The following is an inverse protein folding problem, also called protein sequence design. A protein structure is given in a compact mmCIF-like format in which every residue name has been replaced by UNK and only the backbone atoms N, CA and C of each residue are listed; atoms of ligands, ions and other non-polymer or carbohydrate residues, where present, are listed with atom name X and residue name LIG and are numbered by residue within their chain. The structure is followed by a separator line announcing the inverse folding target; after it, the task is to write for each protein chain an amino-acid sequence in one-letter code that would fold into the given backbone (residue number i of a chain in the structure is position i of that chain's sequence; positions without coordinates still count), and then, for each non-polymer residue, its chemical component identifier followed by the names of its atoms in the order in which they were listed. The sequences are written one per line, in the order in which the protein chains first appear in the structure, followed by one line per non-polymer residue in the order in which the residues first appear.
data_IF_191250644887
#
_entry.id   IF_191250644887
#
_cell.length_a   1.000
_cell.length_b   1.000
_cell.length_c   1.000
_cell.angle_alpha   90.00
_cell.angle_beta   90.00
_cell.angle_gamma   90.00
#
_symmetry.space_group_name_H-M   'P 1'
#
loop_
_entity.id
_entity.type
_entity.pdbx_description
1 polymer ?
#
# COMPACT_ATOMS: atom_id res chain seq x y z
N UNK A 1 2.17 8.58 -9.30
CA UNK A 1 1.99 7.39 -8.52
C UNK A 1 2.42 8.74 -7.22
N UNK A 2 1.71 9.21 -6.05
CA UNK A 2 1.53 10.50 -5.16
C UNK A 2 2.93 10.20 -4.27
N UNK A 3 3.16 8.44 -3.93
CA UNK A 3 4.35 7.94 -3.46
C UNK A 3 4.89 6.66 -3.94
N UNK A 4 5.91 6.08 -3.10
CA UNK A 4 6.93 4.90 -3.28
C UNK A 4 5.99 3.90 -3.05
N UNK A 5 4.69 4.18 -2.21
CA UNK A 5 3.70 3.09 -1.69
C UNK A 5 2.82 3.43 -2.16
N UNK A 6 1.88 2.64 -3.60
CA UNK A 6 0.73 2.81 -3.96
C UNK A 6 -0.16 1.90 -3.15
N UNK A 7 0.24 0.86 -2.68
CA UNK A 7 -0.62 0.03 -2.16
C UNK A 7 -0.85 0.18 -0.35
N UNK A 8 -0.04 1.13 0.15
CA UNK A 8 -0.63 1.37 1.32
C UNK A 8 -2.17 2.34 1.46
N UNK A 9 -2.57 3.10 -0.04
CA UNK A 9 -3.75 3.80 0.25
C UNK A 9 -5.12 2.53 -0.90
N UNK A 10 -4.56 1.49 -1.14
CA UNK A 10 -5.72 0.70 -1.65
C UNK A 10 -5.94 -0.39 -0.54
N UNK A 11 -5.20 -0.73 0.31
CA UNK A 11 -5.05 -1.20 1.69
C UNK A 11 -5.64 -1.05 2.73
N UNK A 12 -5.76 0.55 2.77
CA UNK A 12 -6.53 1.26 3.50
C UNK A 12 -7.40 1.13 4.42
N UNK A 13 -8.57 0.62 4.10
CA UNK A 13 -9.46 -0.14 4.69
C UNK A 13 -9.67 -1.04 5.73
N UNK A 14 -8.99 -2.33 4.90
CA UNK A 14 -8.18 -3.41 5.60
C UNK A 14 -7.41 -3.56 6.57
N UNK A 15 -5.89 -2.11 6.98
CA UNK A 15 -5.18 -1.82 7.89
C UNK A 15 -6.24 -0.83 8.76
N UNK A 16 -7.14 -0.25 8.54
CA UNK A 16 -8.25 0.17 9.58
C UNK A 16 -9.01 -0.53 10.50
N UNK A 17 -9.79 -1.45 10.05
CA UNK A 17 -10.21 -2.98 10.63
C UNK A 17 -9.74 -3.42 11.27
N UNK A 18 -8.34 -4.20 10.83
CA UNK A 18 -7.24 -5.14 11.89
C UNK A 18 -6.91 -4.19 12.91
N UNK A 19 -6.61 -3.20 12.34
CA UNK A 19 -6.13 -1.35 13.70
C UNK A 19 -8.15 -1.79 14.59
N UNK A 20 -8.79 -1.51 14.40
CA UNK A 20 -10.03 -1.74 15.41
C UNK A 20 -10.07 -2.92 16.21
N UNK A 21 -9.54 -3.81 15.46
CA UNK A 21 -10.00 -5.54 16.21
C UNK A 21 -8.84 -5.60 17.05
N UNK A 22 -9.16 -5.89 18.29
CA UNK A 22 -8.31 -5.95 19.28
C UNK A 22 -7.43 -7.86 19.56
N UNK A 23 -7.47 -8.17 17.96
CA UNK A 23 -6.28 -9.16 17.37
C UNK A 23 -7.30 -10.31 17.80
N UNK A 24 -6.39 -11.52 16.76
CA UNK A 24 -7.58 -12.21 16.36
C UNK A 24 -7.89 -13.60 17.46
N UNK A 25 -7.24 -13.63 18.72
CA UNK A 25 -6.96 -14.41 19.41
C UNK A 25 -6.03 -16.18 19.02
N UNK A 26 -5.75 -16.22 17.80
CA UNK A 26 -4.52 -16.96 16.91
C UNK A 26 -4.62 -16.55 15.63
N UNK A 27 -3.15 -17.17 15.28
CA UNK A 27 -2.44 -17.47 14.05
C UNK A 27 -3.12 -17.34 13.16
N UNK A 28 -3.97 -18.31 12.97
CA UNK A 28 -4.91 -18.88 11.91
C UNK A 28 -6.27 -17.96 11.62
N UNK A 29 -6.55 -17.89 12.86
CA UNK A 29 -8.03 -16.43 13.03
C UNK A 29 -7.30 -15.50 12.14
N UNK A 30 -6.32 -15.15 12.58
CA UNK A 30 -5.54 -13.81 11.49
C UNK A 30 -5.41 -13.55 10.19
N UNK A 31 -5.28 -14.70 9.62
CA UNK A 31 -4.93 -15.22 8.32
C UNK A 31 -6.55 -15.23 7.42
N UNK A 32 -7.12 -16.13 8.13
CA UNK A 32 -8.79 -16.02 7.68
C UNK A 32 -9.44 -14.60 8.05
N UNK A 33 -8.96 -13.92 9.17
CA UNK A 33 -9.81 -12.86 9.25
C UNK A 33 -9.34 -11.64 8.12
N UNK A 34 -7.57 -11.62 7.88
CA UNK A 34 -7.32 -10.96 7.04
C UNK A 34 -7.79 -11.34 5.24
N UNK A 35 -7.87 -12.41 4.88
CA UNK A 35 -8.33 -12.93 3.80
C UNK A 35 -9.84 -12.29 3.47
N UNK A 36 -10.66 -12.67 4.83
CA UNK A 36 -12.07 -12.19 4.47
C UNK A 36 -12.32 -10.44 4.48
N UNK A 37 -11.12 -9.66 4.85
CA UNK A 37 -11.12 -8.36 5.22
C UNK A 37 -10.77 -8.01 3.73
N UNK A 38 -9.90 -8.50 2.93
CA UNK A 38 -9.23 -8.48 1.39
C UNK A 38 -10.55 -8.75 0.73
N UNK A 39 -11.01 -10.39 0.71
CA UNK A 39 -12.10 -10.31 -0.01
C UNK A 39 -13.25 -9.62 -0.26
N UNK A 40 -13.87 -9.19 0.88
CA UNK A 40 -14.37 -8.33 0.93
C UNK A 40 -14.23 -6.44 0.50
N UNK A 41 -13.25 -6.48 0.47
CA UNK A 41 -12.88 -5.27 -0.02
C UNK A 41 -12.80 -4.82 -1.65
N UNK A 42 -12.09 -5.94 -2.04
CA UNK A 42 -11.71 -6.43 -3.71
C UNK A 42 -12.48 -5.12 -4.73
N UNK A 43 -13.91 -5.77 -4.80
CA UNK A 43 -14.88 -5.37 -5.47
C UNK A 43 -14.83 -3.44 -5.19
N UNK A 44 -13.90 -3.00 -4.39
CA UNK A 44 -14.38 -1.47 -4.32
C UNK A 44 -12.57 -1.01 -4.11
N UNK A 45 -11.95 -1.56 -4.50
CA UNK A 45 -10.72 -1.21 -4.62
C UNK A 45 -10.26 0.14 -6.02
N UNK A 46 -9.32 0.96 -5.98
CA UNK A 46 -9.80 2.33 -6.82
C UNK A 46 -8.12 1.58 -7.68
N UNK A 47 -8.35 1.70 -8.71
CA UNK A 47 -7.44 1.47 -10.04
C UNK A 47 -5.85 2.78 -9.33
N UNK A 48 -5.02 2.45 -9.61
CA UNK A 48 -4.03 2.85 -9.75
C UNK A 48 -3.93 4.43 -11.20
N UNK A 49 -3.68 5.30 -10.65
CA UNK A 49 -4.12 6.46 -11.46
C UNK A 49 -2.99 6.13 -12.55
N UNK A 50 -1.89 5.59 -12.25
CA UNK A 50 -0.84 5.82 -13.27
C UNK A 50 0.05 4.56 -13.29
N UNK A 51 -0.78 3.45 -13.96
CA UNK A 51 -0.29 1.90 -13.93
C UNK A 51 1.30 1.51 -14.53
N UNK A 52 1.04 2.44 -15.70
CA UNK A 52 2.96 1.96 -16.24
C UNK A 52 3.73 2.50 -15.52
N UNK A 53 3.64 3.63 -14.21
CA UNK A 53 4.77 4.15 -13.57
C UNK A 53 4.84 3.04 -12.26
N UNK A 54 4.13 1.81 -12.17
CA UNK A 54 4.38 0.63 -11.13
C UNK A 54 5.22 0.14 -11.11
N UNK A 55 5.93 0.12 -12.71
CA UNK A 55 7.09 -1.23 -12.51
C UNK A 55 8.14 -0.59 -12.26
N UNK A 56 8.17 1.37 -11.74
CA UNK A 56 9.33 1.72 -11.59
C UNK A 56 9.42 1.81 -10.31
N UNK A 57 8.30 1.39 -9.17
CA UNK A 57 8.05 1.73 -7.53
C UNK A 57 8.52 -0.06 -7.87
N UNK A 58 8.13 -0.54 -8.28
CA UNK A 58 8.76 -2.51 -8.25
C UNK A 58 9.69 -2.51 -8.56
N UNK A 59 11.15 -1.76 -9.12
CA UNK A 59 12.22 -1.60 -8.93
C UNK A 59 13.12 -0.87 -8.19
N UNK A 60 12.19 -0.14 -7.28
CA UNK A 60 13.19 0.38 -5.96
C UNK A 60 12.85 1.78 -6.08
N UNK A 61 12.15 2.83 -7.22
CA UNK A 61 12.17 3.56 -7.78
C UNK A 61 11.65 4.72 -6.83
N UNK A 62 11.92 5.97 -6.00
CA UNK A 62 11.68 6.76 -5.47
C UNK A 62 10.39 7.91 -5.72
N UNK A 63 9.59 7.71 -5.64
CA UNK A 63 8.55 8.92 -5.56
C UNK A 63 8.24 9.83 -5.01
N UNK A 64 8.44 11.18 -4.60
CA UNK A 64 8.26 12.07 -4.02
C UNK A 64 7.24 13.08 -4.31
N UNK A 65 6.20 12.72 -3.91
CA UNK A 65 4.68 14.18 -4.27
C UNK A 65 4.42 14.25 -5.31
N UNK A 66 4.38 12.70 -5.92
CA UNK A 66 4.18 12.77 -7.74
C UNK A 66 5.04 12.42 -8.11
N UNK A 67 6.34 12.70 -7.92
CA UNK A 67 7.84 13.35 -8.82
C UNK A 67 8.77 12.18 -8.60
N UNK A 68 8.99 11.20 -9.72
CA UNK A 68 10.55 10.72 -9.44
C UNK A 68 11.82 11.46 -9.19
N UNK A 69 12.32 10.76 -8.09
CA UNK A 69 13.58 10.99 -7.54
C UNK A 69 14.48 10.22 -8.62
N UNK A 70 15.26 11.09 -9.53
CA UNK A 70 16.26 10.68 -10.30
C UNK A 70 17.79 9.78 -9.75
N UNK A 71 18.02 10.74 -8.55
CA UNK A 71 19.01 10.89 -7.86
C UNK A 71 19.03 11.49 -6.34
N UNK A 72 19.06 10.82 -5.40
CA UNK A 72 19.30 11.46 -4.17
C UNK A 72 20.55 12.93 -3.99
N UNK A 73 20.10 13.71 -4.40
CA UNK A 73 20.87 14.82 -4.07
C UNK A 73 21.69 14.37 -2.36
N UNK A 74 22.95 14.23 -2.55
CA UNK A 74 23.37 14.64 -1.15
C UNK A 74 22.91 15.82 -0.90
N UNK A 75 22.57 15.94 0.73
CA UNK A 75 22.26 16.89 1.41
C UNK A 75 23.40 17.96 1.43
N UNK A 76 22.84 19.04 1.01
CA UNK A 76 24.21 19.74 1.36
C UNK A 76 24.40 20.38 2.87
N UNK A 77 25.70 19.98 2.81
CA UNK A 77 26.35 20.31 4.58
C UNK A 77 25.98 21.60 4.88
#
# INVERSE_FOLDING_TARGET
LRTTNPIESTFATVRHRTKITRGPGSRAAGLAMAFKLIEATQDRWRAVNAPHLVMLVRAGAIFQTGKLVERPQPEAA
#
